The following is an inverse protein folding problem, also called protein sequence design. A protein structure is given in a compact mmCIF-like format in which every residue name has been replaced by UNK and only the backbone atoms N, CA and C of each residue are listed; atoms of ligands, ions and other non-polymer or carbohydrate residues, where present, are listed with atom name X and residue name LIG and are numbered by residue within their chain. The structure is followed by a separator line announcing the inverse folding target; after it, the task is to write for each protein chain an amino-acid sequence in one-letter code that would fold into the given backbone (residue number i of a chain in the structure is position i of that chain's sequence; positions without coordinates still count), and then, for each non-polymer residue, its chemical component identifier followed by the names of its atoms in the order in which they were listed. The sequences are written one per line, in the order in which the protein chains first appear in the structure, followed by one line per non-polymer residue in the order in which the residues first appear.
data_IF_290972186297
#
_entry.id   IF_290972186297
#
_cell.length_a   1.000
_cell.length_b   1.000
_cell.length_c   1.000
_cell.angle_alpha   90.00
_cell.angle_beta   90.00
_cell.angle_gamma   90.00
#
_symmetry.space_group_name_H-M   'P 1'
#
loop_
_entity.id
_entity.type
_entity.pdbx_description
1 polymer ?
#
# COMPACT_ATOMS: atom_id res chain seq x y z
N UNK A 1 20.99 38.75 -43.81
CA UNK A 1 19.55 39.03 -42.97
C UNK A 1 19.62 37.36 -42.40
N UNK A 2 20.76 37.44 -41.72
CA UNK A 2 20.93 35.79 -41.25
C UNK A 2 20.77 36.12 -39.49
N UNK A 3 19.23 35.63 -39.18
CA UNK A 3 18.80 35.60 -37.33
C UNK A 3 19.72 34.23 -37.00
N UNK A 4 20.73 34.48 -36.00
CA UNK A 4 21.11 33.77 -35.07
C UNK A 4 20.18 33.25 -33.98
N UNK A 5 19.80 32.03 -33.90
CA UNK A 5 19.00 31.57 -33.13
C UNK A 5 19.89 31.19 -31.36
N UNK A 6 19.83 32.19 -31.00
CA UNK A 6 20.23 32.13 -29.47
C UNK A 6 20.04 31.12 -28.61
N UNK A 7 20.54 29.74 -28.06
CA UNK A 7 20.47 28.57 -27.49
C UNK A 7 20.25 29.37 -26.39
N UNK A 8 19.19 30.18 -25.32
CA UNK A 8 18.72 30.55 -24.37
C UNK A 8 17.30 29.71 -23.99
N UNK A 9 17.61 28.37 -23.65
CA UNK A 9 16.20 27.24 -23.16
C UNK A 9 16.47 27.17 -21.85
N UNK A 10 17.77 27.44 -21.06
CA UNK A 10 18.33 26.83 -19.95
C UNK A 10 18.35 28.26 -18.35
N UNK A 11 16.84 28.71 -18.53
CA UNK A 11 16.65 29.74 -17.42
C UNK A 11 15.30 29.54 -17.17
N UNK A 12 14.09 28.58 -16.53
CA UNK A 12 13.10 28.53 -16.10
C UNK A 12 13.67 27.96 -14.14
N UNK A 13 13.89 29.11 -13.28
CA UNK A 13 13.94 28.49 -12.24
C UNK A 13 12.71 28.22 -11.31
N UNK A 14 11.75 27.47 -11.88
CA UNK A 14 10.26 27.48 -11.01
C UNK A 14 10.44 26.01 -10.59
N UNK A 15 9.72 25.72 -9.21
CA UNK A 15 9.93 24.96 -8.81
C UNK A 15 8.66 23.68 -8.65
N UNK A 16 8.48 23.91 -10.15
CA UNK A 16 6.80 23.01 -10.51
C UNK A 16 7.68 21.77 -11.28
N UNK A 17 8.67 21.40 -11.77
CA UNK A 17 8.57 20.56 -12.63
C UNK A 17 9.62 19.86 -12.15
N UNK A 18 10.21 19.78 -11.04
CA UNK A 18 11.35 18.98 -9.78
C UNK A 18 10.23 18.32 -8.77
N UNK A 19 9.43 18.24 -8.29
CA UNK A 19 8.76 18.28 -7.63
C UNK A 19 8.44 16.54 -7.77
N UNK A 20 7.92 16.14 -8.66
CA UNK A 20 7.60 14.82 -9.74
C UNK A 20 8.35 13.65 -9.86
N UNK A 21 9.48 13.92 -9.45
CA UNK A 21 11.31 13.49 -10.51
C UNK A 21 11.66 12.29 -8.97
N UNK A 22 11.47 12.81 -8.01
CA UNK A 22 11.96 12.30 -6.93
C UNK A 22 11.06 12.13 -5.66
N UNK A 23 10.26 10.75 -6.12
CA UNK A 23 9.51 10.58 -4.79
C UNK A 23 10.34 9.31 -3.38
N UNK A 24 10.75 10.32 -2.93
CA UNK A 24 11.36 9.68 -1.72
C UNK A 24 10.95 7.85 -1.45
N UNK A 25 11.87 7.28 -1.43
CA UNK A 25 11.76 5.61 -1.42
C UNK A 25 10.70 5.14 -0.25
N UNK A 26 10.63 6.00 0.81
CA UNK A 26 9.78 5.87 1.85
C UNK A 26 8.26 6.26 1.62
N UNK A 27 7.66 6.98 0.58
CA UNK A 27 6.44 7.56 0.33
C UNK A 27 5.19 6.29 0.01
N UNK A 28 6.44 5.34 -0.92
CA UNK A 28 5.61 4.34 -1.48
C UNK A 28 4.58 3.27 -0.17
N UNK A 29 5.74 2.91 0.73
CA UNK A 29 5.54 2.03 2.16
C UNK A 29 4.28 2.67 2.62
N UNK A 30 4.47 3.76 2.90
CA UNK A 30 3.20 4.46 3.88
C UNK A 30 1.86 4.62 2.94
N UNK A 31 1.85 4.69 1.88
CA UNK A 31 0.32 4.35 0.72
C UNK A 31 0.12 3.17 0.66
N UNK A 32 1.20 2.09 0.43
CA UNK A 32 0.79 0.80 0.89
C UNK A 32 0.02 0.41 1.64
N UNK A 33 0.36 0.79 2.99
CA UNK A 33 0.30 0.77 4.15
C UNK A 33 -1.24 1.08 4.63
N UNK A 34 -1.23 2.19 4.58
CA UNK A 34 -2.72 2.88 4.09
C UNK A 34 -3.88 1.90 3.39
N UNK A 35 -2.87 1.86 2.01
CA UNK A 35 -3.99 1.06 1.15
C UNK A 35 -4.89 -0.15 1.87
N UNK A 36 -3.45 -1.06 2.27
CA UNK A 36 -4.05 -2.22 3.19
C UNK A 36 -4.79 -2.24 4.23
N UNK A 37 -4.83 -1.69 4.84
CA UNK A 37 -5.77 -0.81 5.97
C UNK A 37 -7.32 -1.14 5.56
N UNK A 38 -7.39 0.07 5.03
CA UNK A 38 -8.29 0.59 4.48
C UNK A 38 -9.65 -0.73 3.95
N UNK A 39 -8.27 -1.27 2.86
CA UNK A 39 -8.98 -2.33 1.97
C UNK A 39 -9.94 -3.64 3.17
N UNK A 40 -8.72 -3.85 4.10
CA UNK A 40 -8.83 -4.84 5.24
C UNK A 40 -9.77 -4.42 6.17
N UNK A 41 -10.03 -2.87 6.71
CA UNK A 41 -11.14 -2.22 7.70
C UNK A 41 -12.49 -2.29 6.44
N UNK A 42 -12.72 -2.40 5.11
CA UNK A 42 -13.85 -2.38 4.54
C UNK A 42 -14.35 -3.79 4.18
N UNK A 43 -13.54 -4.59 4.27
CA UNK A 43 -13.67 -6.57 3.90
C UNK A 43 -14.23 -6.97 5.62
N UNK A 44 -13.31 -6.18 6.32
CA UNK A 44 -13.61 -6.69 7.85
C UNK A 44 -15.56 -5.84 7.63
N UNK A 45 -15.31 -5.00 7.73
CA UNK A 45 -16.46 -4.02 8.37
C UNK A 45 -17.85 -4.91 7.56
N UNK A 46 -17.91 -4.87 6.27
CA UNK A 46 -18.97 -5.69 5.15
C UNK A 46 -18.73 -7.35 5.51
N UNK A 47 -17.90 -7.70 6.46
CA UNK A 47 -17.94 -8.93 6.67
C UNK A 47 -17.44 -10.24 4.95
N UNK A 48 -17.13 -9.29 3.98
CA UNK A 48 -16.69 -9.98 3.06
C UNK A 48 -15.01 -10.93 3.31
N UNK A 49 -15.20 -11.76 2.47
CA UNK A 49 -14.02 -12.82 3.03
C UNK A 49 -12.70 -11.79 2.31
N UNK A 50 -11.34 -11.60 3.77
CA UNK A 50 -10.20 -11.01 3.13
C UNK A 50 -9.84 -11.42 2.07
N UNK A 51 -9.50 -12.58 1.73
CA UNK A 51 -9.23 -13.50 0.41
C UNK A 51 -9.52 -12.76 -1.24
N UNK A 52 -11.04 -12.68 -0.77
CA UNK A 52 -11.68 -12.33 -2.22
C UNK A 52 -11.13 -10.98 -2.87
N UNK A 53 -11.00 -9.85 -1.41
CA UNK A 53 -10.69 -8.56 -1.81
C UNK A 53 -9.49 -8.56 -1.72
N UNK A 54 -8.42 -9.37 -1.38
CA UNK A 54 -7.20 -9.32 -1.72
C UNK A 54 -6.81 -10.16 -3.03
N UNK A 55 -7.48 -10.64 -3.69
CA UNK A 55 -7.67 -11.46 -4.45
C UNK A 55 -7.80 -9.93 -6.27
N UNK A 56 -8.89 -9.29 -5.58
CA UNK A 56 -8.99 -8.15 -6.70
C UNK A 56 -8.25 -7.47 -6.67
N UNK A 57 -7.18 -6.94 -5.95
CA UNK A 57 -6.42 -5.88 -6.12
C UNK A 57 -5.51 -5.81 -6.82
N UNK A 58 -4.92 -7.13 -7.33
CA UNK A 58 -4.15 -7.80 -8.29
C UNK A 58 -4.33 -7.02 -10.09
N UNK A 59 -5.47 -7.23 -10.05
CA UNK A 59 -7.21 -7.03 -10.82
C UNK A 59 -6.99 -5.86 -11.36
N UNK A 60 -7.54 -5.06 -10.44
CA UNK A 60 -8.11 -3.78 -10.46
C UNK A 60 -6.78 -2.61 -10.29
N UNK A 61 -6.01 -2.40 -9.81
CA UNK A 61 -5.26 -1.53 -9.71
C UNK A 61 -4.01 -1.57 -11.11
N UNK A 62 -3.90 -0.69 -12.20
CA UNK A 62 -3.09 -0.40 -13.38
C UNK A 62 -1.34 -0.25 -12.70
N UNK A 63 -0.78 -0.68 -13.79
CA UNK A 63 0.44 -0.93 -13.93
C UNK A 63 1.82 0.24 -12.91
N UNK A 64 1.07 1.04 -13.10
CA UNK A 64 1.84 1.99 -12.04
C UNK A 64 2.60 1.57 -11.03
N UNK A 65 4.21 2.50 -10.48
CA UNK A 65 4.85 1.72 -10.06
C UNK A 65 4.59 1.82 -8.56
N UNK A 66 3.66 2.98 -8.02
CA UNK A 66 3.08 2.76 -6.47
C UNK A 66 1.60 1.43 -6.40
N UNK A 67 1.12 1.07 -7.60
CA UNK A 67 0.33 -0.04 -7.42
C UNK A 67 0.86 -1.41 -7.46
N UNK A 68 1.71 -1.70 -7.80
CA UNK A 68 2.49 -3.01 -8.11
C UNK A 68 3.20 -2.75 -6.60
N UNK A 69 3.51 -2.23 -6.36
CA UNK A 69 4.12 -2.55 -4.71
C UNK A 69 3.06 -2.85 -3.89
N UNK A 70 1.99 -2.32 -3.76
CA UNK A 70 0.68 -2.75 -3.52
C UNK A 70 0.43 -3.91 -3.83
N UNK A 71 0.03 -4.02 -4.74
CA UNK A 71 -0.41 -5.60 -5.47
C UNK A 71 0.78 -6.67 -4.78
N UNK A 72 1.83 -6.85 -5.09
CA UNK A 72 2.79 -7.88 -4.30
C UNK A 72 3.01 -8.77 -2.92
N UNK A 73 2.41 -7.19 -1.55
CA UNK A 73 1.89 -7.07 -0.79
C UNK A 73 0.45 -7.95 -0.48
N UNK A 74 -0.62 -7.73 -1.19
CA UNK A 74 -1.76 -8.46 -1.26
C UNK A 74 -1.86 -9.66 -1.90
N UNK A 75 -1.03 -9.99 -2.90
CA UNK A 75 -0.54 -11.29 -3.15
C UNK A 75 0.10 -12.22 -2.16
N UNK A 76 0.73 -11.34 -1.61
CA UNK A 76 1.42 -12.31 -0.44
C UNK A 76 0.53 -12.49 0.71
N UNK A 77 -0.05 -11.82 1.21
CA UNK A 77 -1.20 -11.73 2.35
C UNK A 77 -2.21 -12.77 2.15
N UNK A 78 -3.05 -12.70 0.65
CA UNK A 78 -3.81 -13.60 -0.11
C UNK A 78 -2.86 -15.12 0.40
N UNK A 79 -1.94 -15.30 -0.31
CA UNK A 79 -1.02 -16.55 -0.60
C UNK A 79 -1.09 -17.02 1.13
N UNK A 80 -0.92 -16.30 2.00
CA UNK A 80 -0.74 -16.91 3.38
C UNK A 80 -1.89 -17.48 4.16
N UNK A 81 -2.85 -16.58 3.63
CA UNK A 81 -4.23 -16.63 4.34
C UNK A 81 -5.17 -17.85 3.69
N UNK A 82 -4.97 -18.38 1.96
CA UNK A 82 -5.09 -19.14 1.70
C UNK A 82 -4.72 -20.76 2.02
N UNK A 83 -3.02 -20.76 2.53
CA UNK A 83 -2.56 -21.42 3.48
C UNK A 83 -3.14 -21.86 5.13
N UNK A 84 -3.74 -21.01 5.19
CA UNK A 84 -4.67 -21.42 6.73
C UNK A 84 -3.63 -20.56 7.60
N UNK A 85 -2.82 -19.62 7.43
CA UNK A 85 -2.48 -18.64 7.88
C UNK A 85 -3.16 -17.62 8.78
N UNK A 86 -2.63 -17.12 10.20
CA UNK A 86 -3.17 -15.85 10.40
C UNK A 86 -3.41 -14.39 9.66
N UNK A 87 -4.02 -13.25 9.48
CA UNK A 87 -3.32 -11.86 8.83
C UNK A 87 -2.25 -11.38 10.00
N UNK A 88 -2.33 -11.93 11.30
CA UNK A 88 -1.16 -11.19 11.98
C UNK A 88 -0.06 -12.03 11.93
N UNK A 89 0.28 -13.58 12.09
CA UNK A 89 0.93 -14.05 11.16
C UNK A 89 2.29 -14.23 9.89
N UNK A 90 0.77 -13.64 9.03
CA UNK A 90 1.71 -13.49 7.69
C UNK A 90 1.91 -11.35 7.52
N UNK A 91 1.53 -10.81 8.34
CA UNK A 91 1.52 -9.24 9.02
C UNK A 91 3.29 -9.44 9.36
N UNK A 92 3.42 -10.25 10.34
CA UNK A 92 4.68 -10.25 11.49
C UNK A 92 5.80 -10.10 10.66
N UNK A 93 6.05 -10.91 9.46
CA UNK A 93 6.78 -11.50 8.14
C UNK A 93 7.63 -9.78 7.71
N UNK A 94 7.08 -8.92 7.68
CA UNK A 94 7.23 -7.88 6.97
C UNK A 94 7.23 -6.66 7.85
N UNK A 95 8.22 -6.75 9.03
CA UNK A 95 8.33 -6.06 10.20
C UNK A 95 8.85 -4.42 9.37
N UNK A 96 9.28 -3.94 7.80
CA UNK A 96 9.47 -3.02 7.73
C UNK A 96 8.71 -1.82 6.94
N UNK A 97 7.02 -2.78 7.27
CA UNK A 97 5.76 -2.30 6.65
C UNK A 97 4.53 -2.29 7.51
N UNK A 98 4.62 -3.59 8.51
CA UNK A 98 3.59 -3.30 9.86
C UNK A 98 4.31 -3.27 10.82
N UNK A 99 4.78 -2.29 11.90
CA UNK A 99 5.11 -2.61 13.06
C UNK A 99 4.67 -3.77 14.18
N UNK A 100 5.43 -3.86 15.04
CA UNK A 100 5.16 -4.99 16.05
C UNK A 100 3.42 -4.22 17.12
N UNK A 101 3.44 -3.34 17.35
CA UNK A 101 1.60 -2.77 17.39
C UNK A 101 1.14 -3.33 16.78
N UNK A 102 0.75 -3.07 15.75
CA UNK A 102 -0.02 -3.16 14.76
C UNK A 102 -0.15 -4.75 14.21
N UNK A 103 0.70 -5.44 14.50
CA UNK A 103 -0.06 -6.50 14.48
C UNK A 103 -0.31 -7.34 16.00
N UNK A 104 0.46 -6.88 16.44
CA UNK A 104 -0.31 -7.01 17.87
C UNK A 104 -1.92 -6.63 17.82
N UNK A 105 -1.84 -5.47 17.32
CA UNK A 105 -3.75 -4.92 17.70
C UNK A 105 -4.44 -6.44 16.33
N UNK A 106 -4.05 -6.12 15.34
CA UNK A 106 -4.82 -7.21 14.33
C UNK A 106 -5.20 -8.98 14.93
N UNK A 107 -3.87 -9.11 15.51
CA UNK A 107 -4.12 -10.71 16.56
C UNK A 107 -4.98 -10.52 17.41
N UNK A 108 -4.68 -9.15 18.17
CA UNK A 108 -6.05 -9.33 19.53
C UNK A 108 -7.77 -9.16 18.87
N UNK A 109 -7.48 -8.77 17.51
CA UNK A 109 -8.78 -8.84 16.61
C UNK A 109 -9.26 -10.21 16.03
N UNK A 110 -8.34 -10.69 15.55
CA UNK A 110 -8.75 -12.15 14.90
C UNK A 110 -8.93 -13.13 15.96
N UNK A 111 -8.29 -12.81 17.20
CA UNK A 111 -8.52 -13.94 18.14
C UNK A 111 -10.15 -13.45 19.22
N UNK A 112 -10.10 -12.17 19.00
CA UNK A 112 -11.97 -11.81 19.71
C UNK A 112 -13.41 -11.76 18.78
N UNK A 113 -12.60 -11.51 17.56
CA UNK A 113 -13.57 -11.48 16.58
C UNK A 113 -13.41 -10.22 16.40
N UNK A 114 -13.18 -9.10 16.75
CA UNK A 114 -13.06 -7.40 16.54
C UNK A 114 -12.37 -7.19 15.84
N UNK A 115 -11.73 -7.53 14.51
CA UNK A 115 -11.09 -7.31 13.51
C UNK A 115 -11.29 -5.90 13.05
N UNK A 116 -12.77 -5.93 12.64
CA UNK A 116 -12.96 -4.41 11.95
C UNK A 116 -12.47 -3.51 12.73
N UNK A 117 -13.35 -3.55 14.24
CA UNK A 117 -12.78 -2.70 14.76
C UNK A 117 -11.53 -2.03 15.17
N UNK A 118 -10.33 -3.18 15.28
CA UNK A 118 -9.20 -3.05 15.53
C UNK A 118 -8.49 -2.33 13.71
N UNK A 119 -9.15 -2.75 13.33
CA UNK A 119 -8.67 -2.21 11.58
C UNK A 119 -9.07 -0.59 11.54
N UNK A 120 -9.94 -0.14 12.17
CA UNK A 120 -10.52 1.01 12.09
C UNK A 120 -9.37 1.62 12.91
N UNK A 121 -8.71 1.57 13.94
CA UNK A 121 -8.00 2.39 15.07
C UNK A 121 -6.29 2.07 14.05
N UNK A 122 -6.13 2.02 13.41
CA UNK A 122 -4.61 1.39 12.56
C UNK A 122 -4.88 2.44 11.30
#
# INVERSE_FOLDING_TARGET
MSLSLNTNLFNLSTPFIWCWTTLRPGTFKRYAKTDIYRILSFAARWEFPLTDVLEDIPVRRGNLRPGLYLQRIAKYLLRDLQQGKSLSASMEKRKGLFDSAEVEMVRAGEENGCLPEMLQTL
#
